data_IF_138545951590
#
_entry.id   IF_138545951590
#
_cell.length_a   1.000
_cell.length_b   1.000
_cell.length_c   1.000
_cell.angle_alpha   90.00
_cell.angle_beta   90.00
_cell.angle_gamma   90.00
#
_symmetry.space_group_name_H-M   'P 1'
#
loop_
_entity.id
_entity.type
_entity.pdbx_description
1 polymer ?
#
# COMPACT_ATOMS: atom_id res chain seq x y z
N UNK A 1 -25.46 -2.01 19.21
CA UNK A 1 -23.71 -1.87 20.02
C UNK A 1 -23.16 -2.47 18.61
N UNK A 2 -22.34 -2.03 18.13
CA UNK A 2 -21.28 -2.48 16.59
C UNK A 2 -20.91 -3.77 17.28
N UNK A 3 -21.10 -4.97 16.50
CA UNK A 3 -20.75 -6.65 16.52
C UNK A 3 -19.44 -6.69 16.34
N UNK A 4 -18.50 -6.92 17.43
CA UNK A 4 -17.13 -6.99 16.96
C UNK A 4 -16.55 -8.44 16.02
N UNK A 5 -16.18 -8.41 14.86
CA UNK A 5 -15.89 -9.28 14.02
C UNK A 5 -14.47 -9.99 15.30
N UNK A 6 -14.60 -11.47 15.21
CA UNK A 6 -13.98 -11.96 15.77
C UNK A 6 -12.54 -11.57 14.97
N UNK A 7 -11.18 -12.25 15.32
CA UNK A 7 -9.97 -12.09 14.68
C UNK A 7 -9.42 -13.04 15.54
N UNK A 8 -8.25 -14.08 14.01
CA UNK A 8 -7.30 -15.10 14.61
C UNK A 8 -5.91 -14.44 14.86
N UNK A 9 -5.14 -14.74 15.49
CA UNK A 9 -3.79 -14.87 14.89
C UNK A 9 -3.09 -15.41 14.35
N UNK A 10 -2.36 -16.09 13.94
CA UNK A 10 -1.39 -16.41 12.80
C UNK A 10 -1.18 -18.10 13.79
N UNK A 11 -0.85 -18.03 14.59
CA UNK A 11 -1.27 -19.02 15.52
C UNK A 11 -2.42 -19.96 15.86
N UNK A 12 -3.46 -18.94 15.95
CA UNK A 12 -4.89 -19.59 16.29
C UNK A 12 -5.05 -20.33 14.65
N UNK A 13 -5.10 -19.57 14.09
CA UNK A 13 -4.92 -20.40 12.74
C UNK A 13 -4.47 -21.30 12.10
N UNK A 14 -3.39 -21.51 12.35
CA UNK A 14 -2.34 -22.96 12.72
C UNK A 14 -3.21 -23.97 13.24
N UNK A 15 -3.27 -23.74 14.53
CA UNK A 15 -3.71 -24.88 15.72
C UNK A 15 -5.14 -25.00 15.20
N UNK A 16 -5.77 -24.03 14.37
CA UNK A 16 -7.61 -24.39 13.82
C UNK A 16 -7.32 -25.56 12.67
N UNK A 17 -6.24 -24.90 12.18
CA UNK A 17 -5.80 -25.86 10.77
C UNK A 17 -5.78 -26.96 10.72
N UNK A 18 -4.99 -27.57 12.01
CA UNK A 18 -4.71 -28.82 12.58
C UNK A 18 -5.88 -29.66 12.92
N UNK A 19 -6.25 -28.76 13.94
CA UNK A 19 -7.72 -29.65 14.60
C UNK A 19 -8.44 -29.82 13.70
N UNK A 20 -8.75 -29.05 12.49
CA UNK A 20 -9.88 -30.01 11.60
C UNK A 20 -9.54 -30.75 10.64
N UNK A 21 -8.35 -30.95 10.50
CA UNK A 21 -7.35 -32.16 9.92
C UNK A 21 -8.03 -33.24 10.39
N UNK A 22 -7.60 -33.11 11.76
CA UNK A 22 -7.68 -34.62 12.80
C UNK A 22 -8.94 -34.81 12.64
N UNK A 23 -10.37 -33.95 13.23
CA UNK A 23 -11.50 -34.14 13.36
C UNK A 23 -12.24 -34.35 12.23
N UNK A 24 -12.41 -33.78 11.32
CA UNK A 24 -12.79 -33.48 10.23
C UNK A 24 -13.41 -32.22 9.71
N UNK A 25 -13.62 -31.97 8.56
CA UNK A 25 -14.02 -30.35 8.14
C UNK A 25 -15.58 -29.87 8.78
N UNK A 26 -16.47 -30.49 8.65
CA UNK A 26 -17.99 -29.95 8.71
C UNK A 26 -17.50 -29.70 10.57
N UNK A 27 -17.09 -31.26 11.32
CA UNK A 27 -17.26 -30.89 12.78
C UNK A 27 -16.36 -29.85 13.42
N UNK A 28 -15.58 -29.82 12.80
CA UNK A 28 -14.00 -28.70 12.79
C UNK A 28 -14.09 -27.39 12.69
N UNK A 29 -14.88 -27.39 11.39
CA UNK A 29 -15.49 -26.19 11.30
C UNK A 29 -17.19 -25.49 12.45
N UNK A 30 -17.58 -26.37 12.60
CA UNK A 30 -18.61 -26.24 13.76
C UNK A 30 -17.68 -26.05 15.15
N UNK A 31 -17.20 -26.55 15.49
CA UNK A 31 -16.15 -26.38 17.13
C UNK A 31 -15.55 -24.89 16.95
N UNK A 32 -14.80 -24.18 16.00
CA UNK A 32 -14.18 -23.31 15.67
C UNK A 32 -15.57 -22.14 15.22
N UNK A 33 -16.35 -22.62 14.95
CA UNK A 33 -16.96 -21.63 14.57
C UNK A 33 -16.75 -20.57 13.22
N UNK A 34 -15.92 -21.14 12.28
CA UNK A 34 -15.47 -20.66 10.95
C UNK A 34 -16.46 -21.36 9.83
N UNK A 35 -17.00 -20.42 8.66
CA UNK A 35 -17.27 -21.09 7.50
C UNK A 35 -15.99 -21.74 7.05
N UNK A 36 -16.85 -23.02 6.52
CA UNK A 36 -15.80 -24.05 4.86
C UNK A 36 -15.16 -22.99 3.75
N UNK A 37 -15.61 -21.66 3.20
CA UNK A 37 -15.03 -20.98 2.58
C UNK A 37 -13.68 -20.26 3.21
N UNK A 38 -13.78 -20.09 4.55
CA UNK A 38 -12.67 -19.50 5.79
C UNK A 38 -11.72 -20.54 5.68
N UNK A 39 -12.04 -21.46 5.56
CA UNK A 39 -11.20 -22.95 6.31
C UNK A 39 -10.20 -23.22 5.04
N UNK A 40 -11.06 -23.32 3.53
CA UNK A 40 -10.17 -23.78 2.51
C UNK A 40 -9.67 -22.35 2.03
N UNK A 41 -9.63 -21.25 2.39
CA UNK A 41 -9.12 -20.25 1.59
C UNK A 41 -7.76 -19.87 2.79
N UNK A 42 -7.38 -20.11 4.09
CA UNK A 42 -6.34 -20.46 5.04
C UNK A 42 -5.39 -21.66 4.60
N UNK A 43 -6.26 -23.17 4.08
CA UNK A 43 -5.20 -23.83 4.17
C UNK A 43 -4.85 -24.01 2.67
N UNK A 44 -5.44 -23.32 1.43
CA UNK A 44 -4.94 -22.59 0.77
C UNK A 44 -3.16 -21.74 0.38
N UNK A 45 -3.85 -20.99 1.47
CA UNK A 45 -2.28 -20.01 1.96
C UNK A 45 -1.46 -20.81 2.55
N UNK A 46 -1.93 -21.65 3.78
CA UNK A 46 -0.94 -22.26 4.10
C UNK A 46 -0.50 -23.61 3.89
N UNK A 47 -0.59 -23.96 2.74
CA UNK A 47 -0.18 -25.00 1.49
C UNK A 47 1.09 -24.30 0.37
N UNK A 48 0.55 -22.94 0.27
CA UNK A 48 1.36 -22.23 -0.94
C UNK A 48 3.09 -21.59 0.00
N UNK A 49 2.59 -21.01 1.46
CA UNK A 49 3.51 -19.82 2.05
C UNK A 49 3.38 -20.55 3.35
N UNK A 50 3.11 -21.38 3.97
CA UNK A 50 3.25 -21.86 5.18
C UNK A 50 2.43 -20.76 6.13
N UNK A 51 2.76 -20.65 7.68
CA UNK A 51 2.37 -19.99 8.17
C UNK A 51 2.39 -18.17 7.86
N UNK A 52 3.38 -17.98 6.72
CA UNK A 52 3.62 -16.77 6.27
C UNK A 52 2.31 -16.48 5.71
N UNK A 53 1.47 -16.86 4.80
CA UNK A 53 0.66 -16.91 4.14
C UNK A 53 -0.71 -16.96 4.68
N UNK A 54 -0.70 -16.89 6.09
CA UNK A 54 -1.71 -16.71 7.18
C UNK A 54 -1.65 -15.26 7.77
N UNK A 55 -0.56 -14.59 7.35
CA UNK A 55 -0.61 -13.35 7.74
C UNK A 55 -1.41 -12.46 6.74
N UNK A 56 -2.16 -10.97 7.71
CA UNK A 56 -3.56 -10.29 7.20
C UNK A 56 -2.03 -9.40 6.12
N UNK A 57 -3.01 -9.76 4.77
CA UNK A 57 -2.49 -9.46 3.49
C UNK A 57 -2.67 -7.48 3.50
N UNK A 58 -1.92 -6.70 4.63
CA UNK A 58 -1.53 -5.41 4.22
C UNK A 58 -1.33 -5.60 2.65
N UNK A 59 -0.48 -5.76 2.83
CA UNK A 59 0.30 -5.69 0.84
C UNK A 59 -0.81 -5.20 0.23
N UNK A 60 -1.75 -5.72 0.18
CA UNK A 60 -2.92 -4.75 -0.83
C UNK A 60 -3.29 -3.49 -0.84
N UNK A 61 -3.48 -3.34 0.21
CA UNK A 61 -3.73 -1.40 0.67
C UNK A 61 -2.61 -0.47 0.67
N UNK A 62 -1.37 -1.08 0.72
CA UNK A 62 0.40 -0.69 0.82
C UNK A 62 0.18 -0.56 -0.63
N UNK A 63 0.47 -1.11 -1.80
CA UNK A 63 0.20 -1.07 -2.74
C UNK A 63 -0.51 -0.07 -3.78
N UNK A 64 -1.50 0.15 -3.29
CA UNK A 64 -2.37 1.31 -3.62
C UNK A 64 -1.72 2.42 -3.50
N UNK A 65 -1.78 2.75 -2.10
CA UNK A 65 -1.22 3.85 -1.59
C UNK A 65 0.14 4.15 -2.50
N UNK A 66 1.49 3.50 -2.34
CA UNK A 66 2.29 3.17 -3.42
C UNK A 66 2.18 3.79 -4.33
N UNK A 67 1.37 3.18 -5.07
CA UNK A 67 1.17 3.59 -6.85
C UNK A 67 0.51 5.31 -6.32
N UNK A 68 -0.45 5.54 -5.52
CA UNK A 68 -0.72 6.93 -5.79
C UNK A 68 0.15 7.62 -5.13
N UNK A 69 0.99 7.29 -4.46
CA UNK A 69 2.16 8.22 -4.05
C UNK A 69 3.21 8.98 -4.81
N UNK A 70 3.54 7.14 -5.72
CA UNK A 70 4.39 7.72 -7.08
C UNK A 70 4.06 8.18 -7.71
N UNK A 71 2.48 8.48 -8.24
CA UNK A 71 1.86 9.63 -9.32
C UNK A 71 2.07 10.78 -8.56
N UNK A 72 1.67 10.68 -7.76
CA UNK A 72 1.80 12.18 -7.02
C UNK A 72 3.46 13.11 -6.48
N UNK A 73 4.44 11.64 -6.43
CA UNK A 73 5.64 12.60 -6.52
C UNK A 73 6.59 13.20 -8.17
N UNK A 74 5.68 12.55 -8.96
CA UNK A 74 6.28 12.48 -10.82
C UNK A 74 5.42 13.70 -11.04
N UNK A 75 4.38 14.32 -10.58
CA UNK A 75 3.40 14.99 -10.63
C UNK A 75 4.19 16.30 -9.73
N UNK A 76 4.76 16.36 -8.72
CA UNK A 76 5.57 17.56 -8.04
C UNK A 76 6.62 17.37 -9.00
N UNK A 77 7.25 16.56 -9.20
CA UNK A 77 8.57 16.40 -9.50
C UNK A 77 8.64 17.56 -11.18
N UNK A 78 7.66 17.51 -11.73
CA UNK A 78 7.26 18.26 -13.00
C UNK A 78 6.91 19.54 -12.89
N UNK A 79 6.26 19.82 -12.14
CA UNK A 79 5.32 21.02 -11.20
C UNK A 79 6.94 21.93 -11.32
N UNK A 80 7.74 21.29 -10.16
CA UNK A 80 9.14 21.81 -10.12
C UNK A 80 9.75 21.96 -10.41
N UNK A 81 10.09 21.36 -11.56
CA UNK A 81 11.03 21.54 -13.02
C UNK A 81 10.28 23.03 -13.69
N UNK A 82 9.21 22.94 -14.00
CA UNK A 82 8.60 23.91 -14.78
C UNK A 82 8.90 25.09 -13.88
N UNK A 83 8.68 25.72 -12.53
CA UNK A 83 8.69 26.54 -11.98
C UNK A 83 10.47 26.87 -11.73
N UNK A 84 11.38 26.32 -11.58
CA UNK A 84 12.52 26.16 -11.79
C UNK A 84 12.95 26.92 -13.23
N UNK A 85 12.30 26.65 -13.99
CA UNK A 85 12.55 27.04 -15.75
C UNK A 85 12.23 28.55 -15.54
N UNK A 86 11.16 28.75 -15.58
CA UNK A 86 10.28 29.79 -15.52
C UNK A 86 11.16 31.10 -14.62
N UNK A 87 11.82 30.45 -13.27
CA UNK A 87 12.84 31.37 -12.63
C UNK A 87 13.76 31.88 -13.43
N UNK A 88 14.64 30.72 -13.84
CA UNK A 88 15.62 30.99 -15.01
C UNK A 88 15.81 31.66 -15.94
N UNK A 89 14.28 31.98 -16.90
CA UNK A 89 13.77 32.69 -17.79
C UNK A 89 13.80 34.23 -17.15
N UNK A 90 12.95 34.19 -16.18
CA UNK A 90 12.94 35.68 -15.29
C UNK A 90 14.40 36.40 -14.74
N UNK A 91 14.72 35.14 -14.21
CA UNK A 91 16.64 36.09 -14.43
C UNK A 91 17.39 36.82 -15.14
N UNK A 92 17.40 35.99 -16.34
CA UNK A 92 18.16 36.05 -17.45
C UNK A 92 17.05 37.49 -18.16
N UNK A 93 15.51 37.55 -18.07
CA UNK A 93 15.15 38.68 -18.48
C UNK A 93 15.54 40.11 -17.89
N UNK A 94 15.71 39.98 -16.50
CA UNK A 94 16.20 40.58 -15.29
C UNK A 94 17.35 41.25 -15.84
N UNK A 95 18.57 40.33 -16.18
CA UNK A 95 19.65 40.77 -16.64
C UNK A 95 19.55 41.45 -17.92
N UNK A 96 19.16 41.19 -18.59
CA UNK A 96 19.08 41.63 -19.94
C UNK A 96 18.66 43.44 -19.87
N UNK A 97 17.37 43.30 -19.00
CA UNK A 97 16.79 44.50 -18.92
C UNK A 97 17.82 45.59 -17.89
N UNK A 98 18.41 45.15 -17.07
CA UNK A 98 19.59 45.89 -16.17
C UNK A 98 20.55 46.73 -17.04
N UNK A 99 21.02 44.81 -18.01
CA UNK A 99 22.14 45.64 -18.87
C UNK A 99 21.84 46.57 -20.12
N UNK A 100 20.44 46.86 -20.59
CA UNK A 100 19.57 48.04 -21.26
C UNK A 100 19.83 49.50 -20.16
N UNK A 101 19.63 49.20 -19.59
CA UNK A 101 19.23 50.00 -18.72
C UNK A 101 20.92 50.80 -18.02
N UNK A 102 21.77 49.73 -17.90
CA UNK A 102 23.10 50.63 -17.96
C UNK A 102 23.68 51.55 -19.39
N UNK A 103 23.58 50.95 -20.36
CA UNK A 103 23.69 51.27 -21.56
C UNK A 103 23.16 52.38 -21.89
N UNK A 104 21.90 52.79 -21.50
CA UNK A 104 20.82 53.70 -22.00
C UNK A 104 21.55 55.13 -20.92
N UNK A 105 22.21 55.01 -19.72
CA UNK A 105 22.53 55.68 -19.03
C UNK A 105 24.27 56.33 -19.33
N UNK A 106 25.14 55.84 -20.07
CA UNK A 106 26.05 56.04 -20.48
C UNK A 106 26.39 56.77 -21.65
#
# INVERSE_FOLDING_TARGET
MAKVKRTWSIDEKVAILLDIEKIGIVEGCRKHGIYSTTYYDWLKKYRSEGESGLKPNYRKKTDKDMKKLQVENDRLKRLLAEKELELGIKDELLKKKMQQWKNAKQ
#
